data_IF_517148666121
#
_entry.id   IF_517148666121
#
_cell.length_a   1.000
_cell.length_b   1.000
_cell.length_c   1.000
_cell.angle_alpha   90.00
_cell.angle_beta   90.00
_cell.angle_gamma   90.00
#
_symmetry.space_group_name_H-M   'P 1'
#
loop_
_entity.id
_entity.type
_entity.pdbx_description
1 polymer ?
#
# COMPACT_ATOMS: atom_id res chain seq x y z
N UNK A 1 -18.26 -2.24 -21.27
CA UNK A 1 -17.44 -1.66 -20.31
C UNK A 1 -17.91 -1.95 -19.18
N UNK A 2 -17.26 -2.78 -18.49
CA UNK A 2 -17.91 -3.43 -17.70
C UNK A 2 -16.45 -3.21 -16.68
N UNK A 3 -16.78 -2.55 -15.33
CA UNK A 3 -16.72 -1.88 -14.39
C UNK A 3 -16.42 -3.04 -13.52
N UNK A 4 -14.58 -3.29 -13.51
CA UNK A 4 -14.50 -4.95 -12.66
C UNK A 4 -14.89 -4.16 -11.04
N UNK A 5 -15.90 -5.53 -10.38
CA UNK A 5 -16.15 -5.49 -9.36
C UNK A 5 -15.21 -5.89 -8.18
N UNK A 6 -14.46 -4.38 -7.66
CA UNK A 6 -13.24 -4.51 -5.91
C UNK A 6 -14.13 -5.75 -5.80
N UNK A 7 -12.93 -7.00 -5.81
CA UNK A 7 -13.33 -8.18 -4.64
C UNK A 7 -12.87 -7.32 -3.17
N UNK A 8 -13.76 -6.87 -2.50
CA UNK A 8 -13.06 -7.26 -0.57
C UNK A 8 -13.02 -8.20 -0.61
N UNK A 9 -11.55 -8.98 -0.75
CA UNK A 9 -11.33 -10.25 -0.02
C UNK A 9 -11.05 -10.00 1.67
N UNK A 10 -12.13 -9.59 2.65
CA UNK A 10 -11.85 -10.05 4.14
C UNK A 10 -10.87 -11.23 4.55
N UNK A 11 -9.71 -10.63 4.31
CA UNK A 11 -8.72 -11.87 5.22
C UNK A 11 -8.85 -11.91 6.47
N UNK A 12 -9.42 -12.62 6.99
CA UNK A 12 -9.08 -13.38 8.58
C UNK A 12 -8.48 -12.92 8.96
N UNK A 13 -9.18 -11.89 10.46
CA UNK A 13 -7.91 -10.90 11.14
C UNK A 13 -6.41 -12.21 11.76
N UNK A 14 -5.47 -12.73 11.52
CA UNK A 14 -4.84 -13.69 12.16
C UNK A 14 -4.88 -12.40 13.96
N UNK A 15 -4.63 -13.16 14.60
CA UNK A 15 -4.39 -12.55 16.14
C UNK A 15 -3.12 -11.52 15.89
N UNK A 16 -2.68 -11.05 15.09
CA UNK A 16 -1.51 -10.55 14.39
C UNK A 16 -2.03 -8.79 14.39
N UNK A 17 -1.00 -7.92 15.13
CA UNK A 17 -1.31 -6.99 15.10
C UNK A 17 -1.32 -6.01 13.95
N UNK A 18 -2.23 -6.43 12.85
CA UNK A 18 -2.43 -5.74 11.87
C UNK A 18 -2.86 -4.54 11.70
N UNK A 19 -2.76 -3.24 10.89
CA UNK A 19 -3.32 -2.06 11.09
C UNK A 19 -3.80 -2.08 9.39
N UNK A 20 -4.89 -1.22 9.14
CA UNK A 20 -5.05 -0.94 8.08
C UNK A 20 -4.78 -0.10 7.56
N UNK A 21 -4.13 0.03 6.25
CA UNK A 21 -3.55 1.19 5.86
C UNK A 21 -4.19 1.61 4.73
N UNK A 22 -3.79 2.93 3.98
CA UNK A 22 -4.74 3.00 2.87
C UNK A 22 -3.98 3.59 1.50
N UNK A 23 -4.26 3.45 0.38
CA UNK A 23 -3.13 4.03 -0.60
C UNK A 23 -3.11 5.21 -1.05
N UNK A 24 -1.76 6.23 -0.60
CA UNK A 24 -1.92 7.59 -1.01
C UNK A 24 -1.05 7.54 -1.96
N UNK A 25 -0.10 7.05 -2.73
CA UNK A 25 0.42 7.38 -4.04
C UNK A 25 1.11 6.15 -4.30
N UNK A 26 0.95 6.14 -5.96
CA UNK A 26 1.88 4.85 -6.71
C UNK A 26 2.42 5.78 -8.07
N UNK A 27 3.79 5.43 -7.61
CA UNK A 27 4.72 5.40 -8.33
C UNK A 27 5.01 4.33 -9.54
N UNK A 28 5.30 4.91 -10.96
CA UNK A 28 5.96 3.98 -11.75
C UNK A 28 7.34 4.70 -12.35
N UNK A 29 8.36 3.60 -12.31
CA UNK A 29 9.01 4.12 -12.84
C UNK A 29 9.59 3.16 -15.00
N UNK A 30 10.73 3.64 -15.53
CA UNK A 30 11.13 2.79 -16.45
C UNK A 30 11.26 1.67 -16.55
N UNK A 31 11.23 0.73 -15.81
CA UNK A 31 11.34 -0.45 -16.38
C UNK A 31 9.64 -1.23 -15.75
N UNK A 32 8.78 -0.60 -15.72
CA UNK A 32 7.21 -0.93 -15.40
C UNK A 32 7.13 -1.24 -14.16
N UNK A 33 8.04 -1.38 -13.25
CA UNK A 33 7.89 -1.42 -11.52
C UNK A 33 7.21 0.03 -11.14
N UNK A 34 5.47 -0.95 -11.05
CA UNK A 34 4.91 -0.12 -9.68
C UNK A 34 5.08 0.04 -8.05
N UNK A 35 5.76 0.69 -7.29
CA UNK A 35 5.51 0.95 -6.20
C UNK A 35 4.52 1.94 -5.71
N UNK A 36 3.06 1.06 -4.81
CA UNK A 36 2.27 2.08 -3.90
C UNK A 36 2.86 2.29 -2.80
N UNK A 37 2.26 3.17 -2.53
CA UNK A 37 2.62 3.88 -1.07
C UNK A 37 1.24 3.89 -0.50
N UNK A 38 1.63 3.00 0.82
CA UNK A 38 0.53 2.94 1.45
C UNK A 38 0.31 3.74 3.12
N UNK A 39 -0.48 4.32 3.62
CA UNK A 39 -0.25 5.30 5.34
C UNK A 39 -1.36 4.83 6.04
N UNK A 40 -0.95 4.98 7.39
CA UNK A 40 -1.91 5.11 8.16
C UNK A 40 -2.41 5.90 8.11
N UNK A 41 -3.81 6.12 8.87
CA UNK A 41 -4.98 7.19 8.81
C UNK A 41 -4.72 8.85 9.21
N UNK A 42 -3.70 8.32 10.18
CA UNK A 42 -3.31 9.50 11.42
C UNK A 42 -1.59 10.29 10.18
N UNK A 43 -1.20 9.41 9.36
CA UNK A 43 0.07 9.85 8.42
C UNK A 43 1.02 9.67 9.12
N UNK A 44 1.63 8.65 10.72
CA UNK A 44 2.57 8.89 11.15
C UNK A 44 3.25 7.45 10.59
N UNK A 45 2.77 7.09 9.77
CA UNK A 45 3.84 5.66 9.25
C UNK A 45 3.28 5.18 7.91
N UNK A 46 4.43 4.24 7.25
CA UNK A 46 3.73 4.40 5.72
C UNK A 46 4.58 2.57 5.60
N UNK A 47 4.06 2.03 4.49
CA UNK A 47 4.28 0.76 3.87
C UNK A 47 4.38 0.96 2.60
N UNK A 48 5.52 0.63 2.18
CA UNK A 48 6.05 0.61 0.97
C UNK A 48 6.33 -0.80 0.37
N UNK A 49 5.84 -1.25 -1.15
CA UNK A 49 6.18 -2.76 -1.65
C UNK A 49 6.30 -2.06 -3.39
N UNK A 50 7.44 -2.78 -4.19
CA UNK A 50 7.77 -3.08 -5.55
C UNK A 50 6.86 -4.09 -5.70
N UNK A 51 5.94 -3.57 -7.19
CA UNK A 51 5.30 -4.71 -7.75
C UNK A 51 5.80 -4.62 -8.92
N UNK A 52 6.75 -6.27 -9.51
CA UNK A 52 6.60 -5.51 -11.36
C UNK A 52 5.60 -6.62 -12.10
N UNK A 53 4.93 -5.66 -12.77
CA UNK A 53 3.68 -6.18 -13.54
C UNK A 53 3.72 -7.19 -14.40
N UNK A 54 5.11 -7.83 -14.68
CA UNK A 54 5.21 -9.52 -15.23
C UNK A 54 4.99 -10.46 -14.12
N UNK A 55 5.08 -10.22 -12.84
CA UNK A 55 4.91 -11.19 -12.18
C UNK A 55 3.92 -10.78 -11.09
N UNK A 56 2.55 -9.97 -11.22
CA UNK A 56 1.25 -9.82 -10.71
C UNK A 56 0.45 -9.01 -11.49
N UNK A 57 -0.75 -9.63 -11.23
CA UNK A 57 -1.72 -9.35 -12.06
C UNK A 57 -2.12 -7.73 -11.14
N UNK A 58 -2.30 -7.13 -12.02
CA UNK A 58 -2.45 -5.54 -12.00
C UNK A 58 -3.64 -5.36 -11.06
N UNK A 59 -4.44 -6.14 -10.74
CA UNK A 59 -5.38 -6.10 -9.86
C UNK A 59 -5.32 -6.88 -8.46
N UNK A 60 -4.37 -6.60 -8.14
CA UNK A 60 -3.59 -6.80 -6.75
C UNK A 60 -3.41 -5.97 -5.97
N UNK A 61 -3.35 -4.49 -6.69
CA UNK A 61 -3.13 -3.24 -5.98
C UNK A 61 -5.01 -2.51 -5.36
N UNK A 62 -5.19 -2.51 -4.15
CA UNK A 62 -5.89 -2.26 -3.39
C UNK A 62 -6.47 -1.10 -3.07
N UNK A 63 -7.56 -0.48 -2.86
CA UNK A 63 -7.69 0.94 -2.18
C UNK A 63 -7.22 1.20 -0.69
N UNK A 64 -7.34 -0.21 -0.09
CA UNK A 64 -6.94 -0.56 1.59
C UNK A 64 -6.02 -2.06 1.68
N UNK A 65 -5.38 -2.09 2.48
CA UNK A 65 -4.71 -2.97 2.92
C UNK A 65 -4.15 -3.19 4.30
N UNK A 66 -4.43 -4.10 4.83
CA UNK A 66 -4.39 -4.68 6.35
C UNK A 66 -2.94 -5.41 6.63
N UNK A 67 -1.61 -4.39 7.27
CA UNK A 67 -0.50 -4.75 7.27
C UNK A 67 -0.04 -4.48 8.85
N UNK A 68 0.74 -5.73 8.68
CA UNK A 68 1.31 -6.12 10.31
C UNK A 68 2.42 -4.33 10.42
N UNK A 69 2.50 -3.85 11.76
CA UNK A 69 2.92 -3.14 12.37
C UNK A 69 4.20 -2.99 12.13
N UNK A 70 4.72 -4.21 12.17
CA UNK A 70 6.21 -4.59 12.23
C UNK A 70 6.57 -3.78 10.80
N UNK A 71 5.87 -3.89 9.81
CA UNK A 71 6.54 -3.89 8.65
C UNK A 71 5.83 -2.20 7.93
N UNK A 72 5.44 -1.84 9.24
CA UNK A 72 5.40 -0.17 8.48
C UNK A 72 6.31 0.57 9.40
N UNK A 73 6.82 1.37 8.42
CA UNK A 73 7.68 2.63 8.84
C UNK A 73 7.23 3.98 9.27
N UNK A 74 8.09 4.66 10.01
CA UNK A 74 7.40 5.99 10.50
C UNK A 74 7.98 6.83 9.30
N UNK A 75 6.53 7.77 9.16
CA UNK A 75 7.09 8.81 8.32
C UNK A 75 8.12 10.00 8.81
N UNK A 76 9.19 10.37 8.79
CA UNK A 76 9.85 11.35 9.25
C UNK A 76 9.04 12.52 8.71
N UNK A 77 8.80 13.43 10.02
CA UNK A 77 8.84 15.09 9.19
C UNK A 77 10.12 15.32 8.66
N UNK A 78 9.95 15.59 7.33
CA UNK A 78 10.96 16.05 6.56
C UNK A 78 11.25 17.61 6.78
N UNK A 79 11.93 17.89 7.66
CA UNK A 79 12.33 19.35 7.92
C UNK A 79 12.40 20.38 6.52
N UNK A 80 11.98 21.48 6.44
CA UNK A 80 12.04 22.00 4.97
C UNK A 80 12.60 22.43 4.60
N UNK A 81 12.77 21.86 3.40
CA UNK A 81 14.38 22.81 1.91
C UNK A 81 14.14 23.91 2.25
N UNK A 82 15.11 24.45 3.06
CA UNK A 82 15.12 26.15 3.25
C UNK A 82 15.96 26.83 1.64
#
# INVERSE_FOLDING_TARGET
MTILAVHVRALMPSESDDVRVWLVERDYNNRDIIVPTYATPDGTRAFRRELAPRAIDLDSVTATEDVSLDDLSSVGFDEPVQ
#
